data_IF_466676110975
#
_entry.id   IF_466676110975
#
_cell.length_a   1.000
_cell.length_b   1.000
_cell.length_c   1.000
_cell.angle_alpha   90.00
_cell.angle_beta   90.00
_cell.angle_gamma   90.00
#
_symmetry.space_group_name_H-M   'P 1'
#
loop_
_entity.id
_entity.type
_entity.pdbx_description
1 polymer ?
#
# COMPACT_ATOMS: atom_id res chain seq x y z
N UNK A 1 -2.18 23.04 -25.35
CA UNK A 1 -1.21 22.67 -24.39
C UNK A 1 -1.94 22.38 -23.01
N UNK A 2 -2.33 21.61 -22.58
CA UNK A 2 -2.90 21.37 -21.46
C UNK A 2 -2.23 20.09 -21.04
N UNK A 3 -1.60 20.24 -19.99
CA UNK A 3 -0.45 19.44 -19.09
C UNK A 3 -1.87 18.83 -17.57
N UNK A 4 -2.60 18.65 -18.07
CA UNK A 4 -3.67 18.34 -17.10
C UNK A 4 -4.22 16.92 -17.06
N UNK A 5 -3.61 16.00 -18.16
CA UNK A 5 -4.00 14.42 -17.69
C UNK A 5 -3.12 14.24 -16.96
N UNK A 6 -2.86 14.58 -15.39
CA UNK A 6 -2.15 13.50 -14.49
C UNK A 6 -3.25 12.09 -14.55
N UNK A 7 -2.42 11.37 -15.52
CA UNK A 7 -2.81 9.90 -14.89
C UNK A 7 -2.42 9.71 -13.57
N UNK A 8 -3.92 9.39 -13.11
CA UNK A 8 -4.11 9.21 -11.39
C UNK A 8 -3.23 7.74 -11.78
N UNK A 9 -1.66 7.46 -11.59
CA UNK A 9 -0.64 6.32 -11.59
C UNK A 9 -1.52 5.55 -10.85
N UNK A 10 -2.90 4.60 -11.19
CA UNK A 10 -2.70 3.66 -11.09
C UNK A 10 -1.83 2.77 -10.79
N UNK A 11 -1.40 3.08 -9.56
CA UNK A 11 -0.19 2.03 -9.18
C UNK A 11 -0.66 0.32 -9.22
N UNK A 12 -0.16 -0.39 -10.05
CA UNK A 12 -0.88 -1.46 -10.12
C UNK A 12 -0.46 -2.23 -8.93
N UNK A 13 -0.91 -3.46 -8.38
CA UNK A 13 -0.42 -3.75 -6.66
C UNK A 13 0.43 -4.64 -6.96
N UNK A 14 0.91 -5.25 -7.92
CA UNK A 14 2.37 -5.80 -7.75
C UNK A 14 3.69 -4.92 -7.64
N UNK A 15 3.38 -3.65 -8.41
CA UNK A 15 4.64 -2.66 -8.18
C UNK A 15 4.17 -1.85 -6.79
N UNK A 16 2.88 -1.81 -5.83
CA UNK A 16 2.71 -1.55 -4.77
C UNK A 16 3.56 -2.81 -3.80
N UNK A 17 2.73 -3.64 -3.66
CA UNK A 17 3.88 -4.73 -2.89
C UNK A 17 4.94 -5.08 -2.93
N UNK A 18 5.72 -4.81 -4.02
CA UNK A 18 7.47 -4.16 -4.19
C UNK A 18 8.01 -3.39 -3.44
N UNK A 19 7.25 -2.46 -3.65
CA UNK A 19 7.48 -1.08 -3.09
C UNK A 19 7.49 -1.19 -1.66
N UNK A 20 6.42 -1.29 -1.17
CA UNK A 20 5.85 -2.09 0.36
C UNK A 20 7.20 -3.01 0.94
N UNK A 21 7.29 -3.84 0.23
CA UNK A 21 8.35 -5.23 0.78
C UNK A 21 10.03 -4.79 0.83
N UNK A 22 10.08 -4.01 -0.45
CA UNK A 22 11.48 -2.93 -0.14
C UNK A 22 11.82 -1.55 1.11
N UNK A 23 10.56 -1.43 1.24
CA UNK A 23 10.48 -0.59 2.45
C UNK A 23 10.29 -1.60 3.41
N UNK A 24 9.50 -2.09 3.81
CA UNK A 24 9.70 -3.11 5.13
C UNK A 24 11.41 -3.36 5.61
N UNK A 25 12.07 -3.89 4.85
CA UNK A 25 13.26 -4.66 4.32
C UNK A 25 14.52 -3.32 4.64
N UNK A 26 13.97 -1.91 4.46
CA UNK A 26 14.64 -0.82 3.92
C UNK A 26 16.07 -0.69 5.33
N UNK A 27 15.57 -0.77 6.57
CA UNK A 27 16.31 -0.98 7.64
C UNK A 27 16.21 -2.33 8.27
N UNK A 28 16.08 -3.90 8.05
CA UNK A 28 15.87 -4.96 8.60
C UNK A 28 17.03 -5.77 8.09
N UNK A 29 17.71 -6.55 8.36
CA UNK A 29 18.66 -7.57 7.67
C UNK A 29 17.57 -8.94 7.46
N UNK A 30 17.87 -9.24 6.43
CA UNK A 30 17.29 -10.21 5.84
C UNK A 30 18.29 -11.47 5.20
N UNK A 31 17.82 -12.53 6.00
CA UNK A 31 18.74 -13.93 5.80
C UNK A 31 17.81 -15.08 5.77
N UNK A 32 16.76 -14.90 4.94
CA UNK A 32 15.64 -15.72 4.66
C UNK A 32 14.30 -15.43 3.41
N UNK A 33 14.63 -15.97 2.07
CA UNK A 33 13.79 -16.06 0.96
C UNK A 33 12.02 -16.49 1.72
N UNK A 34 12.38 -17.37 2.00
CA UNK A 34 10.85 -17.69 2.83
C UNK A 34 9.93 -16.26 3.49
N UNK A 35 10.76 -15.34 3.79
CA UNK A 35 10.60 -14.65 4.71
C UNK A 35 10.01 -13.16 4.27
N UNK A 36 10.86 -13.34 2.82
CA UNK A 36 10.52 -12.21 1.98
C UNK A 36 9.03 -12.53 1.10
N UNK A 37 9.10 -13.74 0.67
CA UNK A 37 7.82 -14.24 0.15
C UNK A 37 6.63 -13.98 1.24
N UNK A 38 6.79 -14.29 2.01
CA UNK A 38 5.34 -14.11 3.49
C UNK A 38 5.75 -12.77 3.44
N UNK A 39 6.53 -11.95 3.70
CA UNK A 39 6.40 -10.42 3.42
C UNK A 39 5.55 -10.00 2.33
N UNK A 40 6.00 -10.24 1.03
CA UNK A 40 5.63 -10.19 -0.12
C UNK A 40 3.85 -10.05 -0.58
N UNK A 41 3.96 -11.47 -0.47
CA UNK A 41 2.71 -12.46 -0.22
C UNK A 41 1.15 -11.30 0.59
N UNK A 42 1.91 -10.74 1.62
CA UNK A 42 0.96 -10.51 2.44
C UNK A 42 0.67 -8.58 1.99
N UNK A 43 1.48 -7.87 1.42
CA UNK A 43 1.46 -6.57 0.99
C UNK A 43 0.64 -6.83 -0.48
N UNK A 44 1.08 -7.59 -0.80
CA UNK A 44 0.14 -8.00 -2.30
C UNK A 44 -1.53 -8.39 -1.96
N UNK A 45 -1.78 -8.93 -1.16
CA UNK A 45 -2.96 -9.14 -0.59
C UNK A 45 -3.89 -8.16 -0.29
N UNK A 46 -3.17 -7.49 1.08
CA UNK A 46 -3.36 -5.74 1.08
C UNK A 46 -3.48 -4.94 -0.02
N UNK A 47 -2.57 -5.09 -0.99
CA UNK A 47 -2.96 -4.08 -2.07
C UNK A 47 -4.30 -4.33 -3.34
N UNK A 48 -4.42 -5.98 -3.36
CA UNK A 48 -5.62 -6.51 -3.83
C UNK A 48 -6.70 -6.47 -3.41
N UNK A 49 -6.80 -6.23 -1.86
CA UNK A 49 -7.95 -6.02 -1.06
C UNK A 49 -8.32 -4.70 -0.98
N UNK A 50 -7.69 -3.98 -1.25
CA UNK A 50 -7.60 -2.60 -1.07
C UNK A 50 -8.32 -1.84 -2.32
N UNK A 51 -7.90 -2.16 -3.56
CA UNK A 51 -8.00 -1.81 -4.83
C UNK A 51 -9.58 -2.71 -5.06
N UNK A 52 -10.49 -3.15 -4.10
CA UNK A 52 -11.66 -3.68 -4.30
C UNK A 52 -12.61 -3.23 -3.56
N UNK A 53 -11.65 -2.39 -2.72
CA UNK A 53 -12.44 -1.87 -1.47
C UNK A 53 -13.22 -0.81 -1.91
N UNK A 54 -14.02 0.20 -1.41
CA UNK A 54 -14.54 1.66 -1.48
C UNK A 54 -14.10 1.97 -0.12
N UNK A 55 -13.83 3.67 -0.56
CA UNK A 55 -13.31 4.60 0.58
C UNK A 55 -13.94 4.41 1.72
N UNK A 56 -14.82 4.51 2.16
CA UNK A 56 -15.74 4.18 2.63
C UNK A 56 -15.21 3.14 3.40
N UNK A 57 -15.29 1.77 3.26
CA UNK A 57 -15.03 0.27 3.86
C UNK A 57 -13.13 0.48 4.52
N UNK A 58 -12.33 1.39 3.71
CA UNK A 58 -11.23 1.20 3.87
C UNK A 58 -10.89 2.01 4.98
N UNK A 59 -11.90 3.00 4.97
CA UNK A 59 -11.25 3.99 6.62
C UNK A 59 -11.44 2.99 7.96
N UNK A 60 -12.49 2.22 7.88
CA UNK A 60 -12.48 1.24 8.93
C UNK A 60 -11.39 -0.15 9.31
N UNK A 61 -10.56 -0.30 7.87
CA UNK A 61 -9.01 -1.07 8.08
C UNK A 61 -8.23 0.02 9.10
N UNK A 62 -8.56 0.92 8.46
CA UNK A 62 -7.14 1.99 8.90
C UNK A 62 -7.48 1.91 11.03
N UNK A 63 -6.43 1.65 11.33
CA UNK A 63 -6.29 2.40 12.64
C UNK A 63 -6.98 3.64 12.94
N UNK A 64 -7.43 4.08 14.45
CA UNK A 64 -8.09 5.19 14.44
C UNK A 64 -7.18 6.16 14.58
N UNK A 65 -6.37 5.62 14.93
CA UNK A 65 -4.99 7.29 15.33
C UNK A 65 -4.06 7.72 14.12
N UNK A 66 -4.78 6.65 12.91
CA UNK A 66 -4.29 6.85 11.23
C UNK A 66 -5.62 7.49 11.08
N UNK A 67 -6.95 7.07 11.44
CA UNK A 67 -7.81 7.74 10.31
C UNK A 67 -7.90 9.16 11.09
N UNK A 68 -7.71 9.54 12.20
CA UNK A 68 -7.52 11.01 12.41
C UNK A 68 -6.40 11.66 11.93
N UNK A 69 -5.44 11.16 11.07
CA UNK A 69 -4.20 12.32 10.64
C UNK A 69 -5.36 12.40 9.40
N UNK A 70 -5.83 11.24 8.68
CA UNK A 70 -6.42 11.52 7.35
C UNK A 70 -7.80 12.36 7.30
N UNK A 71 -8.08 12.79 8.24
CA UNK A 71 -9.32 13.91 8.65
C UNK A 71 -8.91 15.43 8.48
N UNK A 72 -7.24 15.29 9.03
CA UNK A 72 -6.76 16.60 9.11
C UNK A 72 -6.35 17.08 7.78
N UNK A 73 -6.17 16.59 6.53
CA UNK A 73 -5.65 16.67 5.56
C UNK A 73 -6.26 16.90 4.45
N UNK A 74 -7.43 17.10 5.06
CA UNK A 74 -8.57 17.02 3.29
C UNK A 74 -10.04 17.79 4.01
#
# INVERSE_FOLDING_TARGET
MAEKDKLAVQRNKLDVALELTHLYYSERLVDNVEQIQKVFTRFYAIADLVERMDADDFVKLVPEELARLWQVRN
#
